data_IF_807618542661
#
_entry.id   IF_807618542661
#
_cell.length_a   1.000
_cell.length_b   1.000
_cell.length_c   1.000
_cell.angle_alpha   90.00
_cell.angle_beta   90.00
_cell.angle_gamma   90.00
#
_symmetry.space_group_name_H-M   'P 1'
#
loop_
_entity.id
_entity.type
_entity.pdbx_description
1 polymer ?
#
# COMPACT_ATOMS: atom_id res chain seq x y z
N UNK A 1 0.27 19.75 16.24
CA UNK A 1 1.98 18.96 16.20
C UNK A 1 1.98 17.29 16.17
N UNK A 2 2.16 16.54 15.27
CA UNK A 2 1.85 15.58 15.96
C UNK A 2 2.97 14.72 16.49
N UNK A 3 2.69 14.85 17.89
CA UNK A 3 3.63 14.22 18.69
C UNK A 3 4.07 12.98 17.92
N UNK A 4 5.81 12.90 16.97
CA UNK A 4 6.36 11.62 16.92
C UNK A 4 7.24 11.40 17.72
N UNK A 5 6.64 10.65 18.82
CA UNK A 5 7.19 10.20 20.08
C UNK A 5 6.38 8.62 20.45
N UNK A 6 7.35 7.99 20.79
CA UNK A 6 6.35 7.02 21.62
C UNK A 6 6.08 5.88 20.55
N UNK A 7 6.68 4.95 19.32
CA UNK A 7 6.94 4.01 18.15
C UNK A 7 6.12 3.24 18.72
N UNK A 8 5.47 2.88 18.04
CA UNK A 8 4.66 1.29 18.26
C UNK A 8 4.23 0.79 17.09
N UNK A 9 4.89 -0.41 17.16
CA UNK A 9 4.17 -1.45 16.32
C UNK A 9 3.93 -2.47 16.74
N UNK A 10 3.27 -3.44 15.83
CA UNK A 10 1.62 -4.29 16.28
C UNK A 10 1.81 -5.82 14.56
N UNK A 11 2.19 -6.61 14.89
CA UNK A 11 1.53 -7.40 13.78
C UNK A 11 0.48 -7.73 13.95
N UNK A 12 -0.92 -7.96 12.97
CA UNK A 12 -2.34 -8.38 13.45
C UNK A 12 -1.84 -9.80 12.40
N UNK A 13 -2.73 -10.85 12.79
CA UNK A 13 -2.07 -12.36 11.61
C UNK A 13 -3.90 -12.57 11.71
N UNK A 14 -4.66 -13.02 10.78
CA UNK A 14 -5.88 -13.35 10.70
C UNK A 14 -6.60 -14.38 9.36
N UNK A 15 -7.20 -14.86 9.25
CA UNK A 15 -8.26 -15.09 7.98
C UNK A 15 -8.67 -13.61 7.38
N UNK A 16 -9.31 -13.74 5.73
CA UNK A 16 -9.85 -12.71 5.47
C UNK A 16 -10.97 -12.26 5.96
N UNK A 17 -11.71 -11.19 6.81
CA UNK A 17 -12.84 -11.18 6.90
C UNK A 17 -13.01 -11.12 8.57
N UNK A 18 -11.83 -11.92 8.93
CA UNK A 18 -12.29 -12.39 10.53
C UNK A 18 -11.27 -10.88 11.05
N UNK A 19 -11.46 -10.93 12.43
CA UNK A 19 -11.19 -10.07 13.24
C UNK A 19 -9.38 -10.81 13.37
N UNK A 20 -8.40 -10.49 12.99
CA UNK A 20 -7.00 -11.20 12.93
C UNK A 20 -6.64 -10.69 14.82
N UNK A 21 -5.56 -11.82 15.13
CA UNK A 21 -5.22 -11.85 16.12
C UNK A 21 -3.90 -11.12 16.52
N UNK A 22 -3.82 -9.83 17.29
CA UNK A 22 -2.83 -9.21 17.33
C UNK A 22 -1.39 -9.79 18.47
N UNK A 23 -0.45 -9.41 17.44
CA UNK A 23 0.91 -9.67 18.68
C UNK A 23 1.39 -8.11 18.82
N UNK A 24 1.52 -7.50 19.96
CA UNK A 24 1.97 -6.40 20.35
C UNK A 24 3.62 -7.15 21.15
N UNK A 25 4.12 -5.87 21.36
CA UNK A 25 5.75 -6.56 22.34
C UNK A 25 6.73 -7.60 21.24
N UNK A 26 6.86 -7.99 20.38
CA UNK A 26 7.59 -8.35 19.95
C UNK A 26 8.85 -7.10 18.95
N UNK A 27 9.59 -7.40 18.77
CA UNK A 27 10.59 -7.19 17.85
C UNK A 27 10.30 -7.38 16.21
N UNK A 28 9.48 -6.21 15.49
CA UNK A 28 9.22 -6.10 13.80
C UNK A 28 10.21 -5.68 13.26
N UNK A 29 10.54 -5.79 12.25
CA UNK A 29 11.58 -5.27 11.45
C UNK A 29 10.36 -5.44 10.07
N UNK A 30 10.35 -4.21 9.17
CA UNK A 30 9.46 -4.40 7.77
C UNK A 30 10.18 -3.13 7.01
N UNK A 31 10.32 -3.64 5.42
CA UNK A 31 10.38 -2.83 4.27
C UNK A 31 9.55 -2.54 3.42
N UNK A 32 8.78 -2.09 3.15
CA UNK A 32 7.59 -1.99 2.36
C UNK A 32 7.59 -1.07 1.23
N UNK A 33 7.89 -1.11 -0.01
CA UNK A 33 7.69 -0.81 -1.30
C UNK A 33 6.73 -0.27 -1.79
N UNK A 34 5.93 1.11 -2.16
CA UNK A 34 4.99 0.95 -2.93
C UNK A 34 5.23 2.19 -3.97
N UNK A 35 4.55 1.82 -5.37
CA UNK A 35 4.73 2.60 -6.10
C UNK A 35 3.71 2.70 -6.96
N UNK A 36 3.45 4.34 -7.75
CA UNK A 36 1.97 4.37 -8.53
C UNK A 36 2.19 3.44 -9.60
N UNK A 37 3.55 3.00 -10.04
CA UNK A 37 2.74 2.29 -11.72
C UNK A 37 2.32 0.77 -11.23
N UNK A 38 2.35 -0.07 -12.02
CA UNK A 38 1.14 -1.24 -11.79
C UNK A 38 1.90 -2.10 -11.63
N UNK A 39 3.44 -1.98 -10.64
CA UNK A 39 3.69 -3.06 -10.06
C UNK A 39 3.56 -3.58 -8.99
N UNK A 40 3.35 -4.46 -8.08
CA UNK A 40 2.87 -5.08 -7.14
C UNK A 40 3.70 -4.33 -5.84
N UNK A 41 3.35 -3.96 -4.88
CA UNK A 41 4.06 -3.26 -3.60
C UNK A 41 4.34 -4.73 -2.70
N UNK A 42 5.88 -4.91 -2.82
CA UNK A 42 6.45 -5.70 -2.18
C UNK A 42 7.05 -5.20 -0.49
N UNK A 43 6.71 -6.22 0.39
CA UNK A 43 6.59 -5.97 1.49
C UNK A 43 7.50 -7.02 2.12
N UNK A 44 8.82 -6.86 2.69
CA UNK A 44 9.49 -7.67 3.73
C UNK A 44 8.96 -7.79 4.98
N UNK A 45 8.38 -8.63 5.72
CA UNK A 45 8.86 -8.48 7.35
C UNK A 45 9.23 -9.64 8.09
N UNK A 46 9.67 -9.27 9.08
CA UNK A 46 10.38 -10.03 9.90
C UNK A 46 10.15 -9.62 11.54
N UNK A 47 9.56 -11.41 11.79
CA UNK A 47 9.36 -11.15 12.85
C UNK A 47 10.55 -11.87 14.41
N UNK A 48 10.63 -11.06 15.42
CA UNK A 48 11.45 -11.95 16.25
C UNK A 48 11.14 -12.49 17.36
N UNK A 49 11.72 -13.76 17.73
CA UNK A 49 11.29 -14.47 18.87
C UNK A 49 9.58 -15.41 18.49
N UNK A 50 9.17 -15.05 17.15
CA UNK A 50 7.95 -15.52 17.53
C UNK A 50 7.54 -16.59 18.37
N UNK A 51 6.62 -16.12 19.05
CA UNK A 51 5.97 -17.54 19.69
C UNK A 51 5.39 -18.80 19.30
N UNK A 52 4.65 -20.34 19.47
CA UNK A 52 4.60 -21.50 18.41
C UNK A 52 3.04 -20.94 17.95
N UNK A 53 2.52 -19.65 18.80
CA UNK A 53 0.94 -19.15 18.44
C UNK A 53 1.25 -18.40 17.24
N UNK A 54 2.23 -17.44 16.96
CA UNK A 54 2.25 -16.94 16.06
C UNK A 54 3.08 -17.64 14.55
N UNK A 55 3.93 -18.41 14.93
CA UNK A 55 4.22 -18.89 13.82
C UNK A 55 3.00 -20.05 13.45
N UNK A 56 2.12 -20.97 14.04
CA UNK A 56 1.08 -21.20 13.39
C UNK A 56 -0.02 -20.41 12.67
N UNK A 57 -0.90 -18.96 13.51
CA UNK A 57 -0.92 -18.02 12.79
C UNK A 57 -0.59 -17.87 11.69
N UNK A 58 1.03 -17.64 10.86
CA UNK A 58 1.45 -17.31 10.05
C UNK A 58 1.48 -18.37 8.70
N UNK A 59 1.78 -19.85 9.53
CA UNK A 59 1.83 -20.72 8.75
C UNK A 59 0.25 -21.14 8.12
N UNK A 60 -0.98 -20.67 8.55
CA UNK A 60 -2.10 -19.99 7.93
C UNK A 60 -2.15 -20.26 6.15
N UNK A 61 -2.47 -21.27 5.33
CA UNK A 61 -2.84 -20.49 3.93
C UNK A 61 -3.52 -19.58 3.17
N UNK A 62 -3.76 -19.28 4.32
CA UNK A 62 -4.99 -17.82 3.94
C UNK A 62 -4.82 -16.97 4.67
N UNK A 63 -3.70 -16.83 5.18
CA UNK A 63 -3.01 -15.58 5.96
C UNK A 63 -3.56 -14.54 5.91
N UNK A 64 -3.62 -13.51 6.49
CA UNK A 64 -3.81 -12.23 6.02
C UNK A 64 -2.67 -11.22 6.98
N UNK A 65 -1.63 -10.97 6.72
CA UNK A 65 -0.80 -10.07 7.60
C UNK A 65 -1.08 -8.19 7.59
N UNK A 66 -1.41 -7.78 9.04
CA UNK A 66 -1.45 -6.58 8.70
C UNK A 66 -0.26 -6.00 10.04
N UNK A 67 0.57 -5.15 9.46
CA UNK A 67 1.85 -4.01 10.02
C UNK A 67 1.02 -2.95 10.26
N UNK A 68 1.19 -2.65 11.42
CA UNK A 68 0.48 -1.86 12.01
C UNK A 68 1.88 -0.62 12.65
N UNK A 69 2.14 0.48 12.12
CA UNK A 69 3.28 0.71 13.07
C UNK A 69 3.02 2.57 12.79
N UNK A 70 3.32 3.44 14.05
CA UNK A 70 3.64 4.56 14.39
C UNK A 70 4.11 4.90 15.29
N UNK A 71 3.85 6.31 15.50
CA UNK A 71 3.63 6.75 16.98
C UNK A 71 2.53 7.05 17.71
N UNK A 72 2.04 7.41 18.77
CA UNK A 72 0.80 7.63 19.39
C UNK A 72 -0.43 7.12 19.15
N UNK A 73 -1.03 7.37 17.23
CA UNK A 73 -1.90 6.75 16.98
C UNK A 73 -1.48 6.09 15.54
N UNK A 74 -0.98 4.96 15.86
CA UNK A 74 -0.43 4.01 15.05
C UNK A 74 -1.50 3.32 13.80
N UNK A 75 -0.91 3.48 12.91
CA UNK A 75 -2.03 2.92 11.62
C UNK A 75 -1.41 1.74 10.33
N UNK A 76 -2.38 0.83 9.98
CA UNK A 76 -1.81 0.26 9.08
C UNK A 76 -1.19 0.47 7.91
N UNK A 77 0.50 0.17 8.15
CA UNK A 77 1.34 0.70 7.65
C UNK A 77 1.20 -0.50 6.21
N UNK A 78 0.95 -1.97 5.89
CA UNK A 78 0.77 -2.44 5.11
C UNK A 78 -0.20 -3.85 5.61
N UNK A 79 -1.11 -4.43 4.58
CA UNK A 79 -2.18 -5.07 5.04
C UNK A 79 -1.75 -6.00 3.30
N UNK A 80 -1.95 -7.66 3.46
CA UNK A 80 -1.57 -8.37 2.61
C UNK A 80 -1.74 -9.94 2.81
N UNK A 81 -1.49 -10.73 1.84
CA UNK A 81 -1.49 -11.74 1.91
C UNK A 81 0.46 -12.39 2.02
N UNK A 82 0.65 -13.53 2.38
CA UNK A 82 1.39 -13.87 3.00
C UNK A 82 2.21 -14.61 1.36
N UNK A 83 2.51 -14.24 0.61
CA UNK A 83 3.42 -14.90 -0.50
C UNK A 83 4.02 -16.54 -0.01
N UNK A 84 3.24 -17.39 -0.86
CA UNK A 84 3.17 -18.95 -0.88
C UNK A 84 5.08 -19.19 -0.77
N UNK A 85 5.32 -19.83 0.02
CA UNK A 85 6.86 -20.34 0.39
C UNK A 85 7.71 -19.36 0.74
N UNK A 86 7.23 -18.23 1.06
CA UNK A 86 8.26 -17.13 1.68
C UNK A 86 8.47 -17.14 3.38
N UNK A 87 7.61 -17.71 3.84
CA UNK A 87 7.35 -17.95 5.35
C UNK A 87 8.94 -18.91 5.81
N UNK A 88 9.82 -18.16 6.13
CA UNK A 88 10.93 -18.92 6.98
C UNK A 88 10.88 -18.63 8.23
N UNK A 89 11.49 -19.78 9.10
CA UNK A 89 11.36 -19.51 10.48
C UNK A 89 13.14 -20.27 10.48
N UNK A 90 14.28 -19.43 10.99
CA UNK A 90 14.94 -19.73 10.66
C UNK A 90 16.24 -19.00 12.55
N UNK A 91 17.44 -19.20 12.80
CA UNK A 91 18.01 -18.50 13.60
C UNK A 91 19.16 -17.71 13.30
N UNK A 92 18.79 -16.74 13.80
CA UNK A 92 19.60 -15.71 13.43
C UNK A 92 20.19 -15.01 14.97
N UNK A 93 21.35 -15.58 15.22
CA UNK A 93 22.45 -15.88 16.40
C UNK A 93 21.54 -16.07 17.45
N UNK A 94 21.30 -15.65 18.37
CA UNK A 94 20.57 -15.64 19.95
C UNK A 94 18.81 -15.66 19.47
N UNK A 95 18.06 -15.09 18.29
CA UNK A 95 17.16 -15.18 18.10
C UNK A 95 16.76 -16.27 17.15
N UNK A 96 15.28 -16.23 17.05
CA UNK A 96 14.29 -17.37 16.51
C UNK A 96 14.00 -16.19 15.25
N UNK A 97 14.06 -16.23 14.01
CA UNK A 97 13.27 -14.92 13.45
C UNK A 97 12.22 -15.74 12.42
N UNK A 98 11.12 -15.36 12.07
CA UNK A 98 10.39 -15.54 11.08
C UNK A 98 10.25 -14.51 10.03
N UNK A 99 11.28 -14.97 8.74
CA UNK A 99 11.33 -13.81 7.81
C UNK A 99 9.75 -14.20 6.48
N UNK A 100 9.25 -13.21 6.30
CA UNK A 100 8.39 -13.62 5.21
C UNK A 100 8.02 -12.44 4.24
N UNK A 101 7.34 -12.84 2.91
CA UNK A 101 7.45 -12.12 2.12
C UNK A 101 5.47 -11.29 1.88
N UNK A 102 5.18 -10.06 2.25
CA UNK A 102 3.71 -9.90 1.63
C UNK A 102 3.50 -9.53 0.75
N UNK A 103 2.28 -9.57 -0.18
CA UNK A 103 2.13 -8.87 -0.74
C UNK A 103 0.47 -8.35 -1.12
N UNK A 104 0.04 -6.75 -1.33
CA UNK A 104 -1.00 -6.38 -1.09
C UNK A 104 -1.98 -7.05 -1.92
N UNK A 105 -3.46 -6.66 -1.98
CA UNK A 105 -4.43 -7.70 -2.34
C UNK A 105 -4.15 -7.69 -4.23
N UNK A 106 -3.31 -7.11 -4.21
CA UNK A 106 -3.24 -6.83 -5.80
C UNK A 106 -3.01 -8.17 -6.91
N UNK A 107 -2.49 -9.06 -5.86
CA UNK A 107 -2.47 -10.65 -6.14
C UNK A 107 -3.82 -11.47 -6.73
N UNK A 108 -4.97 -10.91 -5.88
CA UNK A 108 -6.19 -11.06 -6.03
C UNK A 108 -6.42 -11.09 -7.41
N UNK A 109 -6.58 -9.59 -7.89
CA UNK A 109 -7.16 -8.97 -9.24
C UNK A 109 -5.78 -9.98 -10.49
N UNK A 110 -4.68 -9.88 -10.19
CA UNK A 110 -3.73 -11.25 -11.34
C UNK A 110 -3.98 -12.39 -11.31
N UNK A 111 -4.54 -13.09 -10.28
CA UNK A 111 -4.39 -14.63 -10.22
C UNK A 111 -6.23 -14.80 -11.19
N UNK A 112 -7.20 -14.23 -10.86
CA UNK A 112 -8.11 -13.78 -10.52
C UNK A 112 -8.74 -13.69 -11.94
N UNK A 113 -9.34 -14.86 -13.11
CA UNK A 113 -9.49 -14.64 -14.43
C UNK A 113 -10.51 -14.43 -14.63
N UNK A 114 -10.90 -13.73 -15.21
CA UNK A 114 -12.68 -13.42 -15.32
C UNK A 114 -12.91 -13.99 -17.06
N UNK A 115 -13.66 -14.63 -17.21
CA UNK A 115 -14.48 -14.79 -18.57
C UNK A 115 -15.89 -14.44 -19.03
N UNK A 116 -16.33 -12.93 -19.19
CA UNK A 116 -17.49 -12.57 -18.99
C UNK A 116 -18.09 -11.81 -20.26
N UNK A 117 -19.23 -12.11 -20.91
CA UNK A 117 -20.14 -11.47 -21.53
C UNK A 117 -21.19 -10.34 -20.87
N UNK A 118 -20.93 -9.13 -21.53
CA UNK A 118 -22.12 -8.16 -20.96
C UNK A 118 -22.83 -7.58 -22.23
N UNK A 119 -23.61 -8.22 -22.37
CA UNK A 119 -24.73 -7.74 -23.58
C UNK A 119 -25.64 -6.53 -22.56
N UNK A 120 -26.32 -5.78 -23.94
CA UNK A 120 -26.60 -4.65 -23.95
C UNK A 120 -25.98 -3.09 -23.37
N UNK A 121 -26.58 -2.33 -23.02
CA UNK A 121 -25.52 -0.90 -22.65
C UNK A 121 -25.02 -1.21 -21.37
N UNK A 122 -23.26 -1.22 -20.96
CA UNK A 122 -23.17 -1.54 -19.83
C UNK A 122 -22.38 -0.26 -19.37
N UNK A 123 -22.16 0.06 -18.14
CA UNK A 123 -21.02 1.17 -17.81
C UNK A 123 -20.38 0.75 -17.10
N UNK A 124 -18.85 1.31 -17.09
CA UNK A 124 -17.75 1.34 -16.52
C UNK A 124 -17.88 0.84 -15.18
N UNK A 125 -18.44 1.70 -14.13
CA UNK A 125 -18.58 1.30 -13.04
C UNK A 125 -19.14 0.17 -12.65
N UNK A 126 -20.21 -0.62 -13.59
CA UNK A 126 -20.94 -1.77 -13.03
C UNK A 126 -19.73 -3.12 -13.65
N UNK A 127 -18.42 -2.64 -14.14
CA UNK A 127 -17.31 -3.46 -14.47
C UNK A 127 -16.87 -3.65 -13.05
N UNK A 128 -16.45 -2.57 -12.52
CA UNK A 128 -15.77 -2.40 -11.54
C UNK A 128 -16.43 -2.73 -10.35
N UNK A 129 -17.67 -2.83 -9.83
CA UNK A 129 -18.44 -3.06 -9.51
C UNK A 129 -18.55 -4.51 -8.95
N UNK A 130 -18.41 -5.34 -10.39
CA UNK A 130 -18.02 -6.99 -10.57
C UNK A 130 -17.01 -7.53 -10.14
N UNK A 131 -15.73 -6.57 -10.62
CA UNK A 131 -14.56 -6.78 -10.03
C UNK A 131 -14.26 -7.33 -8.66
N UNK A 132 -14.90 -6.15 -8.23
CA UNK A 132 -14.78 -5.86 -6.78
C UNK A 132 -15.42 -7.42 -5.95
N UNK A 133 -16.68 -7.52 -6.59
CA UNK A 133 -17.20 -8.89 -6.17
C UNK A 133 -16.34 -10.18 -6.29
N UNK A 134 -15.88 -10.30 -7.35
CA UNK A 134 -15.01 -11.26 -8.07
C UNK A 134 -13.99 -11.56 -7.29
N UNK A 135 -13.01 -10.15 -7.05
CA UNK A 135 -11.58 -10.45 -6.46
C UNK A 135 -11.86 -10.53 -4.69
N UNK A 136 -12.98 -10.08 -4.28
CA UNK A 136 -12.95 -10.22 -2.54
C UNK A 136 -12.15 -8.56 -1.95
N UNK A 137 -11.75 -7.50 -3.02
CA UNK A 137 -11.63 -6.38 -2.88
C UNK A 137 -12.20 -5.54 -2.11
N UNK A 138 -11.66 -4.81 -0.91
CA UNK A 138 -12.89 -3.54 -0.36
C UNK A 138 -13.02 -2.45 -1.43
N UNK A 139 -13.85 -1.70 -1.60
CA UNK A 139 -14.25 -1.09 -2.26
C UNK A 139 -13.34 0.68 -1.83
N UNK A 140 -12.36 1.16 -2.15
CA UNK A 140 -11.86 2.50 -2.09
C UNK A 140 -12.19 3.46 -2.31
N UNK A 141 -11.84 4.72 -2.63
CA UNK A 141 -11.78 5.76 -3.22
C UNK A 141 -12.60 5.28 -4.63
N UNK A 142 -13.65 5.25 -5.57
CA UNK A 142 -13.64 5.39 -6.91
C UNK A 142 -14.41 6.71 -7.52
N UNK A 143 -13.36 7.32 -7.95
CA UNK A 143 -13.55 8.41 -8.51
C UNK A 143 -13.83 8.59 -10.21
N UNK A 144 -14.50 7.99 -11.38
CA UNK A 144 -14.48 8.37 -12.44
C UNK A 144 -15.22 9.48 -13.29
N UNK A 145 -13.85 10.08 -14.12
CA UNK A 145 -13.81 11.87 -14.31
C UNK A 145 -15.19 11.32 -15.19
N UNK A 146 -15.40 10.48 -16.37
CA UNK A 146 -16.34 9.73 -17.16
C UNK A 146 -16.78 8.28 -16.91
N UNK A 147 -17.80 8.36 -16.83
CA UNK A 147 -18.35 6.83 -16.89
C UNK A 147 -18.13 6.08 -18.29
N UNK A 148 -17.30 5.42 -18.61
CA UNK A 148 -17.25 4.50 -19.99
C UNK A 148 -18.70 4.07 -20.22
N UNK A 149 -18.98 4.40 -21.42
CA UNK A 149 -20.42 3.44 -21.74
C UNK A 149 -19.90 2.77 -22.82
N UNK A 150 -20.24 1.22 -22.60
CA UNK A 150 -20.29 0.50 -23.68
C UNK A 150 -21.74 -0.18 -24.44
N UNK A 151 -22.56 1.19 -25.44
CA UNK A 151 -23.49 0.64 -25.44
C UNK A 151 -23.79 -0.45 -26.65
N UNK A 152 -22.74 -1.40 -27.22
CA UNK A 152 -23.32 -2.80 -27.70
C UNK A 152 -22.96 -3.70 -26.94
N UNK A 153 -22.92 -3.85 -25.86
CA UNK A 153 -21.64 -4.72 -24.63
C UNK A 153 -20.46 -4.76 -24.79
N UNK A 154 -19.75 -5.43 -23.87
CA UNK A 154 -18.35 -5.86 -24.01
C UNK A 154 -18.09 -7.39 -23.36
N UNK A 155 -16.69 -7.85 -23.71
CA UNK A 155 -16.25 -8.42 -23.39
C UNK A 155 -14.94 -8.44 -22.74
N UNK A 156 -14.84 -9.18 -21.12
CA UNK A 156 -14.11 -8.81 -20.34
C UNK A 156 -13.47 -10.81 -20.34
N UNK A 157 -12.31 -10.74 -20.79
CA UNK A 157 -11.29 -12.17 -20.78
C UNK A 157 -9.97 -11.85 -20.15
N UNK A 158 -10.04 -12.67 -19.45
CA UNK A 158 -8.20 -12.23 -18.48
C UNK A 158 -7.88 -12.22 -17.20
N UNK A 159 -6.80 -11.73 -16.76
CA UNK A 159 -6.76 -11.30 -15.30
C UNK A 159 -7.66 -10.24 -14.75
N UNK A 160 -8.27 -9.69 -13.76
CA UNK A 160 -9.46 -8.85 -13.47
C UNK A 160 -8.53 -7.69 -13.36
N UNK A 161 -7.17 -7.47 -13.33
CA UNK A 161 -6.27 -6.48 -13.23
C UNK A 161 -6.13 -5.59 -14.67
N UNK A 162 -6.51 -6.48 -15.84
CA UNK A 162 -6.67 -5.77 -16.91
C UNK A 162 -7.96 -5.32 -17.35
N UNK A 163 -8.96 -6.16 -16.91
CA UNK A 163 -10.09 -5.19 -16.93
C UNK A 163 -10.44 -4.05 -16.23
N UNK A 164 -9.87 -3.66 -14.97
CA UNK A 164 -9.41 -2.73 -14.40
C UNK A 164 -8.59 -1.75 -15.11
N UNK A 165 -7.91 -1.82 -15.46
CA UNK A 165 -6.89 -1.16 -16.21
C UNK A 165 -7.46 -0.51 -18.33
N UNK A 166 -8.50 -1.34 -18.17
CA UNK A 166 -9.36 -0.99 -19.04
C UNK A 166 -10.19 0.14 -19.38
N UNK A 167 -10.66 -0.29 -17.82
CA UNK A 167 -11.82 0.68 -17.61
C UNK A 167 -11.66 1.63 -17.25
N UNK A 168 -10.13 1.95 -16.56
CA UNK A 168 -9.88 2.92 -15.80
C UNK A 168 -9.25 3.95 -17.09
N UNK A 169 -8.13 3.08 -17.94
CA UNK A 169 -7.63 4.12 -19.11
C UNK A 169 -8.98 4.94 -19.97
N UNK A 170 -10.39 3.76 -20.35
CA UNK A 170 -11.21 4.41 -20.68
C UNK A 170 -11.92 5.83 -20.28
N UNK A 171 -11.78 5.72 -18.77
CA UNK A 171 -12.37 7.17 -17.92
C UNK A 171 -11.57 8.09 -17.89
N UNK A 172 -10.21 7.78 -18.21
CA UNK A 172 -9.11 8.94 -18.33
C UNK A 172 -8.77 8.90 -16.40
N UNK A 173 -9.02 7.52 -16.20
CA UNK A 173 -8.69 7.91 -14.75
C UNK A 173 -6.88 6.72 -14.05
N UNK A 174 -6.83 7.08 -13.03
CA UNK A 174 -5.48 6.06 -12.68
C UNK A 174 -5.83 5.01 -11.52
N UNK A 175 -5.70 4.56 -11.31
CA UNK A 175 -6.33 3.08 -10.01
C UNK A 175 -4.98 2.65 -9.80
N UNK A 176 -4.95 2.02 -8.10
CA UNK A 176 -4.54 1.10 -7.63
C UNK A 176 -5.21 0.63 -6.31
N UNK A 177 -4.44 -0.55 -6.37
CA UNK A 177 -4.81 -1.79 -4.87
C UNK A 177 -4.00 -1.02 -3.77
N UNK A 178 -4.55 -0.92 -2.46
CA UNK A 178 -3.75 -0.36 -1.48
C UNK A 178 -4.60 -0.88 -0.32
N UNK A 179 -4.21 -1.79 0.89
CA UNK A 179 -4.45 -2.30 2.21
C UNK A 179 -5.67 -2.99 1.68
N UNK A 180 -5.52 -3.51 0.61
CA UNK A 180 -6.96 -4.66 0.55
C UNK A 180 -7.90 -3.61 -0.19
N UNK A 181 -7.64 -2.71 -1.12
CA UNK A 181 -9.10 -2.15 -1.16
C UNK A 181 -8.40 -1.54 -3.25
N UNK A 182 -10.19 -0.89 -3.57
CA UNK A 182 -9.48 -0.87 -5.11
C UNK A 182 -9.87 0.96 -4.91
N UNK A 183 -8.58 1.83 -5.74
CA UNK A 183 -9.26 2.99 -5.71
C UNK A 183 -8.40 3.48 -7.20
N UNK A 184 -9.94 4.54 -7.40
CA UNK A 184 -9.99 4.99 -9.06
C UNK A 184 -9.64 5.67 -8.90
N UNK A 185 -9.08 6.89 -9.25
CA UNK A 185 -9.02 8.43 -9.02
C UNK A 185 -8.65 9.07 -10.78
N UNK A 186 -9.15 10.27 -10.90
CA UNK A 186 -8.99 10.97 -12.24
C UNK A 186 -7.49 11.00 -12.67
N UNK A 187 -6.98 10.43 -13.56
CA UNK A 187 -6.04 11.02 -13.99
C UNK A 187 -5.04 11.86 -13.54
N UNK A 188 -5.42 13.19 -13.62
CA UNK A 188 -5.29 14.56 -14.06
C UNK A 188 -5.39 15.19 -12.41
N UNK A 189 -5.77 14.05 -11.43
CA UNK A 189 -6.03 14.51 -10.08
C UNK A 189 -4.93 13.58 -8.73
N UNK A 190 -4.74 14.57 -7.84
CA UNK A 190 -4.13 13.40 -7.37
C UNK A 190 -5.11 12.45 -5.98
N UNK A 191 -4.51 11.38 -5.34
CA UNK A 191 -5.60 10.63 -4.92
C UNK A 191 -5.80 11.44 -3.46
N UNK A 192 -4.80 12.52 -2.70
CA UNK A 192 -5.68 12.92 -1.88
C UNK A 192 -4.97 14.43 -1.39
N UNK A 193 -5.76 15.77 -1.57
CA UNK A 193 -5.61 17.04 -1.70
C UNK A 193 -4.94 17.10 -0.87
N UNK A 194 -5.26 16.71 0.17
CA UNK A 194 -4.67 17.45 1.61
C UNK A 194 -3.10 16.77 1.54
N UNK A 195 -2.55 18.05 1.59
CA UNK A 195 -0.87 17.66 1.71
C UNK A 195 -0.49 17.66 3.11
N UNK A 196 0.47 16.52 3.25
CA UNK A 196 1.06 16.13 4.30
C UNK A 196 2.40 17.27 4.26
N UNK A 197 2.11 17.98 5.31
CA UNK A 197 3.66 18.96 5.83
C UNK A 197 5.06 18.33 6.15
N UNK A 198 6.11 18.25 5.48
CA UNK A 198 7.37 17.68 5.58
C UNK A 198 8.22 18.90 5.91
N UNK A 199 8.69 18.94 7.04
CA UNK A 199 9.52 20.39 7.59
C UNK A 199 10.88 19.81 8.61
N UNK A 200 11.65 20.39 8.96
CA UNK A 200 12.31 19.89 10.03
C UNK A 200 11.81 19.83 11.79
N UNK A 201 10.59 20.76 11.82
CA UNK A 201 9.62 20.60 13.10
C UNK A 201 8.60 19.52 12.53
N UNK A 202 8.50 18.93 12.08
CA UNK A 202 7.42 17.77 11.54
C UNK A 202 7.96 16.12 11.16
N UNK A 203 9.13 16.55 11.16
CA UNK A 203 9.93 14.97 11.34
C UNK A 203 10.56 14.65 9.91
N UNK A 204 10.81 15.67 8.71
CA UNK A 204 11.81 15.82 7.83
C UNK A 204 13.30 15.35 8.29
N UNK A 205 14.36 14.39 7.43
CA UNK A 205 15.21 13.53 7.98
C UNK A 205 16.32 14.56 6.73
N UNK A 206 17.56 15.31 7.06
CA UNK A 206 18.35 16.08 6.20
C UNK A 206 17.66 16.67 5.28
N UNK A 207 18.08 16.74 3.74
CA UNK A 207 17.47 17.88 3.34
C UNK A 207 17.34 17.07 2.01
N UNK A 208 16.24 17.35 0.78
CA UNK A 208 15.59 16.75 0.20
C UNK A 208 16.72 16.80 -1.33
N UNK A 209 16.42 15.43 -1.91
CA UNK A 209 17.35 15.20 -2.99
C UNK A 209 16.61 15.65 -4.36
N UNK A 210 17.01 16.79 -5.22
CA UNK A 210 16.60 16.61 -6.27
C UNK A 210 17.33 16.04 -7.35
N UNK A 211 16.61 14.63 -8.25
CA UNK A 211 16.94 13.85 -8.94
C UNK A 211 17.02 14.39 -10.51
N UNK A 212 17.95 14.36 -11.29
CA UNK A 212 18.11 14.88 -12.93
C UNK A 212 16.94 14.62 -13.89
N UNK A 213 15.84 13.74 -13.39
CA UNK A 213 14.71 13.87 -14.07
C UNK A 213 13.29 14.92 -13.83
N UNK A 214 13.32 15.49 -12.30
CA UNK A 214 13.08 16.50 -11.77
C UNK A 214 12.26 15.62 -10.77
N UNK A 215 12.43 14.51 -10.54
CA UNK A 215 12.16 14.04 -8.63
C UNK A 215 12.55 14.63 -7.60
N UNK A 216 11.66 15.02 -6.51
CA UNK A 216 12.76 14.96 -5.35
C UNK A 216 12.58 13.93 -4.39
N UNK A 217 13.56 12.91 -4.01
CA UNK A 217 13.47 12.25 -2.93
C UNK A 217 13.60 12.75 -1.59
N UNK A 218 12.86 12.63 -0.76
CA UNK A 218 12.65 13.10 0.69
C UNK A 218 12.85 12.22 2.09
N UNK A 219 13.71 12.37 2.39
CA UNK A 219 13.11 10.93 3.86
C UNK A 219 12.92 11.78 4.89
N UNK A 220 11.80 10.97 5.72
CA UNK A 220 10.72 11.71 6.77
C UNK A 220 10.96 10.70 8.10
N UNK A 221 10.67 10.67 9.07
CA UNK A 221 9.80 10.20 10.61
C UNK A 221 8.46 9.21 9.73
N UNK A 222 8.63 7.95 10.38
CA UNK A 222 7.66 6.99 9.70
C UNK A 222 6.37 7.59 9.56
N UNK A 223 6.06 7.79 8.24
CA UNK A 223 4.43 8.68 7.90
C UNK A 223 3.36 7.19 7.71
N UNK A 224 3.03 6.42 8.30
CA UNK A 224 2.41 5.20 7.88
C UNK A 224 1.44 5.70 7.36
N UNK A 225 0.85 6.36 6.98
CA UNK A 225 -0.75 6.80 5.71
C UNK A 225 -0.26 7.06 4.60
N UNK A 226 1.05 7.96 4.47
CA UNK A 226 1.97 8.05 3.38
C UNK A 226 1.57 6.84 1.79
N UNK A 227 0.85 7.47 0.79
CA UNK A 227 0.89 6.64 -0.15
C UNK A 227 1.16 6.92 -1.38
N UNK A 228 1.49 6.29 -2.31
CA UNK A 228 1.34 6.88 -3.81
C UNK A 228 0.18 7.67 -4.32
N UNK A 229 0.88 8.73 -4.74
CA UNK A 229 -0.74 9.32 -5.68
C UNK A 229 -0.72 11.05 -3.80
N UNK A 230 -0.61 10.23 -3.43
CA UNK A 230 -0.82 11.28 -1.90
C UNK A 230 -0.17 12.35 -2.66
N UNK A 231 -0.39 13.50 -2.02
CA UNK A 231 0.33 15.31 -1.86
C UNK A 231 0.82 15.48 -0.37
N UNK A 232 1.93 16.05 -0.49
CA UNK A 232 2.99 16.13 0.14
C UNK A 232 3.78 18.01 0.35
N UNK A 233 3.64 18.23 1.04
CA UNK A 233 4.63 20.05 1.13
C UNK A 233 5.59 19.58 1.72
N UNK A 234 6.56 20.04 1.06
CA UNK A 234 8.12 20.53 1.76
C UNK A 234 8.54 21.30 2.06
N UNK A 235 8.60 22.14 3.21
CA UNK A 235 9.56 23.24 3.81
C UNK A 235 10.58 23.12 3.93
N UNK A 236 11.78 22.81 3.69
CA UNK A 236 13.17 22.98 3.97
C UNK A 236 13.64 24.06 3.52
N UNK A 237 14.91 24.27 3.86
CA UNK A 237 15.90 25.62 3.96
C UNK A 237 16.33 25.81 2.33
N UNK A 238 16.21 24.91 1.75
CA UNK A 238 16.87 24.97 0.80
C UNK A 238 15.73 24.54 -0.61
N UNK A 239 14.82 23.63 -0.16
CA UNK A 239 14.13 23.31 -1.21
C UNK A 239 12.65 23.06 -0.71
N UNK A 240 11.70 23.94 -0.97
CA UNK A 240 10.26 24.49 -0.82
C UNK A 240 9.28 23.70 -2.37
N UNK A 241 8.05 23.11 -1.84
CA UNK A 241 6.64 22.87 -2.91
C UNK A 241 6.20 21.71 -2.73
N UNK A 242 4.84 21.75 -3.18
CA UNK A 242 4.44 20.58 -3.38
C UNK A 242 4.57 19.14 -4.23
N UNK A 243 4.03 18.94 -4.04
CA UNK A 243 4.50 17.53 -4.36
C UNK A 243 3.92 16.07 -4.41
N UNK A 244 4.01 15.59 -5.65
CA UNK A 244 2.88 14.15 -5.68
C UNK A 244 3.69 12.88 -5.67
N UNK A 245 3.40 12.17 -4.66
CA UNK A 245 4.05 11.13 -4.62
C UNK A 245 3.96 9.44 -5.64
N UNK A 246 4.94 9.52 -5.63
CA UNK A 246 5.14 8.67 -7.02
C UNK A 246 5.75 6.86 -6.06
N UNK A 247 6.61 7.01 -5.58
CA UNK A 247 7.44 5.55 -5.27
C UNK A 247 7.44 5.86 -3.47
N UNK A 248 6.89 5.15 -2.70
CA UNK A 248 6.90 5.12 -1.04
C UNK A 248 7.73 4.05 -0.55
N UNK A 249 8.57 4.25 0.54
CA UNK A 249 9.20 3.13 0.74
C UNK A 249 9.12 3.72 2.40
N UNK A 250 8.60 2.99 3.33
CA UNK A 250 8.19 2.48 4.69
C UNK A 250 9.27 1.78 5.20
N UNK A 251 10.20 2.30 5.77
CA UNK A 251 11.20 1.11 6.81
C UNK A 251 10.74 1.44 8.41
N UNK A 252 10.70 0.44 9.11
CA UNK A 252 10.95 0.21 10.54
C UNK A 252 11.66 -0.93 11.04
N UNK A 253 12.23 -0.69 12.43
CA UNK A 253 12.37 -1.32 13.70
C UNK A 253 12.20 -1.26 14.68
N UNK A 254 10.66 -2.35 15.51
CA UNK A 254 10.53 -1.33 16.75
C UNK A 254 11.27 -1.16 17.70
N UNK A 255 12.26 -1.69 17.51
CA UNK A 255 13.33 -1.98 18.17
C UNK A 255 14.87 -1.02 18.03
N UNK A 256 14.93 -1.04 16.73
CA UNK A 256 16.02 -0.66 16.08
C UNK A 256 16.06 1.23 15.84
N UNK A 257 16.55 1.48 15.37
CA UNK A 257 17.07 3.14 14.75
C UNK A 257 16.09 3.54 13.22
N UNK A 258 15.72 1.97 12.93
CA UNK A 258 15.21 2.54 11.60
C UNK A 258 13.81 2.73 11.68
N UNK A 259 13.04 3.64 11.30
CA UNK A 259 11.51 3.68 11.49
C UNK A 259 11.61 5.51 10.64
N UNK A 260 11.91 5.18 9.40
CA UNK A 260 11.25 6.69 8.47
C UNK A 260 10.09 6.12 7.34
N UNK A 261 10.38 6.90 6.59
CA UNK A 261 9.46 7.21 5.21
C UNK A 261 10.37 7.83 4.88
N UNK A 262 10.34 6.76 3.13
CA UNK A 262 11.38 7.41 1.77
C UNK A 262 10.48 7.88 0.82
N UNK A 263 10.17 9.03 0.52
CA UNK A 263 9.13 9.25 -0.80
C UNK A 263 9.82 9.85 -2.12
N UNK A 264 10.08 9.19 -2.87
CA UNK A 264 9.90 9.76 -4.29
C UNK A 264 8.96 10.53 -5.25
N UNK A 265 8.70 12.08 -5.42
CA UNK A 265 7.90 12.52 -5.92
C UNK A 265 8.14 13.61 -7.25
N UNK A 266 7.10 13.53 -7.62
CA UNK A 266 7.07 14.64 -9.09
C UNK A 266 6.21 15.96 -8.50
N UNK A 267 6.95 17.18 -9.06
CA UNK A 267 6.29 18.56 -8.25
C UNK A 267 4.99 18.25 -8.78
N UNK A 268 4.39 19.14 -8.05
CA UNK A 268 2.64 19.25 -8.75
C UNK A 268 2.74 20.64 -9.44
N UNK A 269 2.10 20.89 -10.34
CA UNK A 269 1.91 21.27 -11.31
C UNK A 269 0.79 22.30 -11.35
#
# INVERSE_FOLDING_TARGET
>A
MADLYGRRTAIEIGDPGSVGRRFDGLRITFSIRRSSTASPDAAEVAVYNPGAETVAALESPRAVVRVIAGYDAPAVVLSGRIVLGSLRVERDGPSRVARLQVQDGGVDLRQTRLSRAWGGTVYGSEILDYVLEASGLARGTIRLPVDPTYARGTVTVGALRDTVATVARDAGASWAVQDGALHVWPATEERNRTAILLSPSTGLIGSPVLSDDGHVEVVSLLRPTLRPGDVYAVRAELHSGEYVAVDVEHRGDSHGSDYYTTITGRRRG
#
